data_IF_023010562552
#
_entry.id   IF_023010562552
#
_cell.length_a   1.000
_cell.length_b   1.000
_cell.length_c   1.000
_cell.angle_alpha   90.00
_cell.angle_beta   90.00
_cell.angle_gamma   90.00
#
_symmetry.space_group_name_H-M   'P 1'
#
loop_
_entity.id
_entity.type
_entity.pdbx_description
1 polymer ?
#
# COMPACT_ATOMS: atom_id res chain seq x y z
N UNK A 1 -7.10 3.55 26.91
CA UNK A 1 -7.46 4.09 26.38
C UNK A 1 -8.81 4.23 27.55
N UNK A 2 -9.79 5.36 27.91
CA UNK A 2 -10.76 5.74 28.38
C UNK A 2 -12.03 4.48 28.55
N UNK A 3 -13.00 4.14 29.24
CA UNK A 3 -13.90 2.84 29.31
C UNK A 3 -14.86 3.62 27.58
N UNK A 4 -15.24 5.06 27.59
CA UNK A 4 -16.07 5.68 26.50
C UNK A 4 -15.36 5.34 25.24
N UNK A 5 -14.01 5.32 25.04
CA UNK A 5 -13.15 5.27 23.94
C UNK A 5 -13.64 3.44 23.29
N UNK A 6 -13.39 2.51 24.39
CA UNK A 6 -13.66 1.08 24.28
C UNK A 6 -15.56 0.79 23.57
N UNK A 7 -15.84 1.42 24.28
CA UNK A 7 -17.48 1.67 23.98
C UNK A 7 -17.93 2.10 22.48
N UNK A 8 -16.66 3.02 22.10
CA UNK A 8 -17.38 3.48 20.97
C UNK A 8 -16.43 2.47 19.47
N UNK A 9 -15.01 1.99 20.03
CA UNK A 9 -14.84 0.89 19.16
C UNK A 9 -15.64 -0.34 19.38
N UNK A 10 -15.87 -0.67 19.98
CA UNK A 10 -17.13 -1.49 20.33
C UNK A 10 -18.57 -1.48 19.33
N UNK A 11 -18.92 -0.62 19.29
CA UNK A 11 -20.08 0.04 18.72
C UNK A 11 -19.36 0.20 17.20
N UNK A 12 -18.51 0.47 16.90
CA UNK A 12 -17.75 0.69 15.25
C UNK A 12 -17.21 -1.15 14.61
N UNK A 13 -17.58 -2.09 15.88
CA UNK A 13 -17.68 -3.52 15.73
C UNK A 13 -19.21 -3.89 15.77
N UNK A 14 -20.19 -3.54 15.53
CA UNK A 14 -21.33 -3.41 15.46
C UNK A 14 -22.07 -4.22 17.12
N UNK A 15 -21.61 -3.76 18.03
CA UNK A 15 -22.29 -3.54 19.18
C UNK A 15 -23.24 -2.47 19.01
N UNK A 16 -24.22 -2.70 20.01
CA UNK A 16 -25.03 -1.66 20.81
C UNK A 16 -24.53 -0.51 22.08
N UNK A 17 -24.84 0.11 22.33
CA UNK A 17 -24.20 0.96 23.35
C UNK A 17 -24.70 0.08 24.86
N UNK A 18 -25.54 -0.40 24.81
CA UNK A 18 -25.79 -1.48 25.78
C UNK A 18 -25.26 -2.94 26.00
N UNK A 19 -25.03 -3.37 24.22
CA UNK A 19 -24.28 -4.53 24.27
C UNK A 19 -22.63 -4.45 24.73
N UNK A 20 -22.01 -3.21 24.34
CA UNK A 20 -20.72 -2.75 24.90
C UNK A 20 -20.72 -2.64 26.31
N UNK A 21 -21.74 -1.85 27.04
CA UNK A 21 -21.56 -1.51 28.49
C UNK A 21 -21.66 -2.99 29.12
N UNK A 22 -22.51 -4.10 29.19
CA UNK A 22 -22.75 -4.95 29.44
C UNK A 22 -21.54 -6.56 29.44
N UNK A 23 -20.93 -6.05 28.18
CA UNK A 23 -19.34 -6.90 27.95
C UNK A 23 -18.51 -6.81 28.57
N UNK A 24 -18.07 -5.20 28.69
CA UNK A 24 -17.32 -4.89 29.99
C UNK A 24 -17.62 -4.69 31.41
N UNK A 25 -18.43 -4.54 31.57
CA UNK A 25 -19.19 -5.12 33.02
C UNK A 25 -19.23 -6.47 33.09
N UNK A 26 -19.24 -7.73 32.35
CA UNK A 26 -19.18 -8.93 32.38
C UNK A 26 -17.11 -9.55 32.40
N UNK A 27 -16.67 -8.66 32.04
CA UNK A 27 -15.11 -8.55 31.79
C UNK A 27 -14.49 -8.11 33.24
N UNK A 28 -15.21 -7.01 33.66
CA UNK A 28 -14.63 -6.81 35.12
C UNK A 28 -15.29 -7.31 36.47
N UNK A 29 -16.55 -7.65 36.41
CA UNK A 29 -16.76 -9.19 37.15
C UNK A 29 -16.41 -10.50 37.10
N UNK A 30 -16.47 -11.06 36.25
CA UNK A 30 -16.15 -12.58 35.79
C UNK A 30 -18.00 -13.11 35.70
N UNK A 31 -18.25 -14.04 35.72
CA UNK A 31 -19.57 -14.93 35.36
C UNK A 31 -20.33 -14.69 36.52
N UNK A 32 -21.21 -13.33 35.90
CA UNK A 32 -22.43 -12.72 36.84
C UNK A 32 -23.47 -12.91 36.74
N UNK A 33 -24.69 -12.94 37.27
CA UNK A 33 -25.83 -13.08 37.42
C UNK A 33 -27.18 -11.76 36.38
N UNK A 34 -27.87 -11.61 35.67
CA UNK A 34 -27.88 -10.48 34.89
C UNK A 34 -28.21 -9.25 36.14
N UNK A 35 -28.86 -9.58 37.35
CA UNK A 35 -29.45 -8.22 38.14
C UNK A 35 -27.83 -7.85 38.84
N UNK A 36 -26.33 -8.60 38.56
CA UNK A 36 -25.47 -7.99 39.20
C UNK A 36 -24.80 -7.00 37.95
N UNK A 37 -24.96 -7.31 36.76
CA UNK A 37 -24.66 -7.15 35.35
C UNK A 37 -25.35 -5.73 35.69
N UNK A 38 -26.59 -5.63 35.78
CA UNK A 38 -28.04 -4.70 35.57
C UNK A 38 -27.27 -3.46 36.40
N UNK A 39 -26.87 -4.02 37.75
CA UNK A 39 -26.51 -2.64 38.85
C UNK A 39 -25.27 -1.99 38.44
N UNK A 40 -24.47 -2.79 37.90
CA UNK A 40 -23.18 -2.69 37.29
C UNK A 40 -22.43 -1.59 36.35
N UNK A 41 -23.41 -1.82 35.15
CA UNK A 41 -23.81 -0.99 33.89
C UNK A 41 -24.77 -0.24 33.66
N UNK A 42 -25.31 -0.02 34.60
CA UNK A 42 -26.55 1.17 34.56
C UNK A 42 -27.20 0.59 33.37
N UNK A 43 -27.40 -0.80 32.90
CA UNK A 43 -28.39 -0.88 32.08
C UNK A 43 -30.01 -1.67 32.36
N UNK A 44 -30.96 -0.27 31.85
CA UNK A 44 -32.46 -0.84 32.49
C UNK A 44 -32.42 -2.32 32.60
N UNK A 45 -33.37 -2.71 33.33
CA UNK A 45 -33.86 -4.01 33.86
C UNK A 45 -34.64 -4.50 32.85
N UNK A 46 -35.45 -3.47 32.09
CA UNK A 46 -36.28 -4.13 31.15
C UNK A 46 -35.20 -4.78 29.68
N UNK A 47 -34.06 -4.14 29.75
CA UNK A 47 -33.35 -4.57 28.90
C UNK A 47 -31.89 -5.68 28.53
N UNK A 48 -31.83 -5.93 30.07
CA UNK A 48 -30.59 -6.90 30.27
C UNK A 48 -30.85 -8.23 29.57
N UNK A 49 -31.74 -8.90 29.56
CA UNK A 49 -31.98 -10.16 29.37
C UNK A 49 -31.95 -9.83 27.45
N UNK A 50 -32.52 -9.11 26.72
CA UNK A 50 -32.30 -9.01 25.81
C UNK A 50 -30.54 -8.67 24.81
N UNK A 51 -30.33 -7.88 25.96
CA UNK A 51 -28.84 -7.71 25.47
C UNK A 51 -27.90 -8.79 25.69
N UNK A 52 -28.06 -9.39 26.40
CA UNK A 52 -26.93 -10.63 27.11
C UNK A 52 -27.83 -11.75 26.15
N UNK A 53 -28.89 -12.15 26.10
CA UNK A 53 -29.36 -13.18 24.70
C UNK A 53 -28.47 -12.33 23.53
N UNK A 54 -28.45 -11.13 22.88
CA UNK A 54 -27.98 -10.77 21.95
C UNK A 54 -26.32 -11.32 22.14
N UNK A 55 -26.02 -10.10 22.61
CA UNK A 55 -24.45 -10.97 22.96
C UNK A 55 -24.16 -12.72 22.82
N UNK A 56 -24.56 -13.12 23.51
CA UNK A 56 -24.23 -14.61 23.24
C UNK A 56 -24.92 -14.87 21.77
N UNK A 57 -25.58 -14.56 20.96
CA UNK A 57 -25.90 -14.92 19.72
C UNK A 57 -24.15 -14.63 19.46
N UNK A 58 -24.06 -13.35 19.28
CA UNK A 58 -22.76 -12.83 18.38
C UNK A 58 -21.41 -13.45 18.84
N UNK A 59 -21.59 -14.70 19.93
CA UNK A 59 -20.60 -15.07 20.44
C UNK A 59 -19.60 -14.31 21.91
N UNK A 60 -20.03 -13.21 22.07
CA UNK A 60 -19.27 -12.47 23.17
C UNK A 60 -19.64 -12.98 24.53
N UNK A 61 -20.48 -13.98 24.58
CA UNK A 61 -21.12 -13.92 26.47
C UNK A 61 -21.75 -16.04 26.32
N UNK A 62 -20.86 -16.26 26.78
CA UNK A 62 -21.34 -17.92 27.37
C UNK A 62 -22.91 -17.73 28.12
N UNK A 63 -23.59 -18.41 28.17
CA UNK A 63 -24.63 -18.92 29.26
C UNK A 63 -24.06 -20.20 29.82
N UNK A 64 -24.02 -20.11 31.27
CA UNK A 64 -24.06 -21.02 32.18
C UNK A 64 -25.32 -21.45 32.59
N UNK A 65 -26.20 -22.70 32.77
CA UNK A 65 -27.12 -23.27 32.99
C UNK A 65 -27.09 -23.58 34.35
N UNK A 66 -28.12 -22.94 35.34
CA UNK A 66 -28.04 -23.14 36.83
C UNK A 66 -29.37 -22.27 37.25
N UNK A 67 -29.30 -22.25 38.62
CA UNK A 67 -30.63 -21.09 39.50
C UNK A 67 -29.31 -20.51 40.34
N UNK A 68 -29.56 -19.17 40.09
CA UNK A 68 -30.02 -18.19 38.74
C UNK A 68 -28.49 -19.06 37.75
N UNK A 69 -28.82 -18.12 36.36
CA UNK A 69 -28.32 -18.34 35.55
C UNK A 69 -26.98 -17.25 35.49
N UNK A 70 -25.92 -17.68 35.16
CA UNK A 70 -24.95 -16.97 35.53
C UNK A 70 -24.47 -16.56 33.47
N UNK A 71 -23.69 -15.26 33.04
CA UNK A 71 -23.43 -15.23 31.89
C UNK A 71 -21.43 -14.92 32.19
N UNK A 72 -21.18 -15.68 31.08
CA UNK A 72 -19.60 -15.72 31.51
C UNK A 72 -19.02 -15.17 30.08
N UNK A 73 -18.07 -13.78 30.08
CA UNK A 73 -17.51 -13.21 29.03
C UNK A 73 -16.84 -14.30 28.42
N UNK A 74 -16.72 -14.52 26.64
CA UNK A 74 -15.88 -15.35 26.00
C UNK A 74 -14.62 -14.25 26.27
N UNK A 75 -13.18 -15.27 26.00
CA UNK A 75 -12.26 -14.84 25.90
C UNK A 75 -11.66 -14.04 24.46
N UNK A 76 -11.75 -12.51 25.32
CA UNK A 76 -11.49 -11.00 24.48
C UNK A 76 -11.00 -11.66 23.21
N UNK A 77 -9.62 -12.18 23.25
CA UNK A 77 -8.54 -12.58 22.33
C UNK A 77 -9.74 -13.47 21.06
N UNK A 78 -10.39 -14.12 21.79
CA UNK A 78 -11.05 -15.10 20.76
C UNK A 78 -12.19 -14.48 19.92
N UNK A 79 -12.76 -13.48 21.07
CA UNK A 79 -13.79 -12.46 20.31
C UNK A 79 -13.32 -11.90 19.08
N UNK A 80 -12.36 -11.35 19.47
CA UNK A 80 -11.83 -10.07 18.38
C UNK A 80 -11.20 -10.90 17.05
N UNK A 81 -10.57 -12.21 17.65
CA UNK A 81 -9.78 -12.46 16.39
C UNK A 81 -10.92 -13.66 15.66
N UNK A 82 -12.03 -13.96 16.00
CA UNK A 82 -12.91 -14.51 15.28
C UNK A 82 -13.96 -13.16 14.32
N UNK A 83 -14.17 -12.09 14.96
CA UNK A 83 -14.78 -10.99 14.23
C UNK A 83 -13.66 -10.36 13.17
N UNK A 84 -12.57 -10.16 13.26
CA UNK A 84 -11.65 -10.18 12.44
C UNK A 84 -11.61 -10.79 10.83
N UNK A 85 -11.35 -12.07 11.49
CA UNK A 85 -11.70 -13.03 10.12
C UNK A 85 -12.83 -13.34 9.89
N UNK A 86 -14.19 -13.32 10.20
CA UNK A 86 -15.41 -13.02 9.89
C UNK A 86 -15.39 -11.97 8.64
N UNK A 87 -15.07 -10.21 9.16
CA UNK A 87 -15.02 -9.29 8.25
C UNK A 87 -13.94 -9.19 6.97
N UNK A 88 -13.01 -9.95 7.40
CA UNK A 88 -11.93 -10.12 6.23
C UNK A 88 -12.25 -10.87 5.30
N UNK A 89 -12.90 -12.46 5.32
CA UNK A 89 -14.01 -13.07 5.01
C UNK A 89 -14.86 -12.36 3.85
N UNK A 90 -15.98 -11.41 4.43
CA UNK A 90 -16.80 -10.95 3.94
C UNK A 90 -16.76 -9.88 2.79
N UNK A 91 -15.54 -9.28 3.41
CA UNK A 91 -14.57 -8.33 2.58
C UNK A 91 -14.09 -8.77 1.16
N UNK A 92 -13.30 -10.33 1.38
CA UNK A 92 -12.68 -10.74 0.14
C UNK A 92 -14.52 -11.79 -0.66
N UNK A 93 -15.56 -11.60 -0.17
CA UNK A 93 -16.37 -12.41 -1.29
C UNK A 93 -17.37 -11.23 -1.57
N UNK A 94 -17.20 -10.37 -0.79
CA UNK A 94 -17.47 -8.84 -1.63
C UNK A 94 -16.54 -8.41 -2.29
N UNK A 95 -15.66 -8.35 -2.21
CA UNK A 95 -14.89 -7.80 -3.52
C UNK A 95 -15.06 -8.83 -4.54
N UNK A 96 -15.44 -9.97 -5.12
CA UNK A 96 -15.20 -10.80 -5.65
C UNK A 96 -17.17 -10.63 -6.58
N UNK A 97 -17.73 -10.46 -6.10
CA UNK A 97 -19.90 -10.12 -5.83
C UNK A 97 -19.40 -8.95 -6.43
N UNK A 98 -18.90 -7.95 -6.39
CA UNK A 98 -18.65 -6.25 -7.03
C UNK A 98 -17.86 -6.63 -7.71
N UNK A 99 -16.66 -7.32 -8.34
CA UNK A 99 -15.92 -7.36 -10.11
C UNK A 99 -17.12 -8.55 -10.65
N UNK A 100 -17.44 -9.33 -10.66
CA UNK A 100 -18.93 -10.14 -11.03
C UNK A 100 -19.87 -8.97 -11.78
N UNK A 101 -20.24 -8.68 -10.27
CA UNK A 101 -21.54 -7.17 -11.13
C UNK A 101 -20.63 -6.45 -12.01
N UNK A 102 -19.99 -5.85 -12.04
CA UNK A 102 -19.33 -4.65 -12.26
C UNK A 102 -18.94 -5.79 -13.91
N UNK A 103 -18.15 -6.70 -14.19
CA UNK A 103 -18.27 -7.03 -15.09
C UNK A 103 -19.78 -7.55 -16.55
N UNK A 104 -20.63 -7.72 -15.12
CA UNK A 104 -22.05 -8.04 -16.52
C UNK A 104 -22.21 -6.40 -16.97
N UNK A 105 -21.87 -5.80 -16.38
CA UNK A 105 -22.38 -4.29 -17.13
C UNK A 105 -21.41 -3.92 -18.19
N UNK A 106 -20.32 -4.03 -17.50
CA UNK A 106 -18.88 -2.98 -18.32
C UNK A 106 -18.19 -4.46 -19.07
N UNK A 107 -18.57 -5.49 -19.31
CA UNK A 107 -17.52 -6.34 -19.71
C UNK A 107 -16.27 -7.12 -18.78
N UNK A 108 -15.69 -8.28 -19.66
CA UNK A 108 -13.99 -8.64 -18.55
C UNK A 108 -13.38 -7.26 -18.55
N UNK A 109 -13.31 -5.98 -18.68
CA UNK A 109 -12.19 -5.21 -18.30
C UNK A 109 -12.72 -4.80 -17.44
N UNK A 110 -12.26 -4.25 -16.33
CA UNK A 110 -12.18 -2.82 -15.53
C UNK A 110 -11.89 -1.60 -15.98
N UNK A 111 -12.27 -0.43 -15.75
CA UNK A 111 -11.33 0.25 -16.04
C UNK A 111 -10.20 0.44 -16.02
N UNK A 112 -9.20 0.67 -17.12
CA UNK A 112 -7.95 0.87 -16.52
C UNK A 112 -7.33 2.00 -15.96
N UNK A 113 -8.15 2.68 -16.00
CA UNK A 113 -7.65 4.71 -15.08
C UNK A 113 -9.53 4.78 -14.81
N UNK A 114 -9.62 4.93 -13.87
CA UNK A 114 -10.82 5.96 -13.22
C UNK A 114 -10.44 7.82 -12.93
N UNK A 115 -11.12 8.21 -13.28
CA UNK A 115 -11.44 9.92 -12.77
C UNK A 115 -11.74 10.00 -11.20
N UNK A 116 -10.68 10.53 -10.26
CA UNK A 116 -11.10 10.88 -9.01
C UNK A 116 -11.39 12.22 -9.09
N UNK A 117 -12.61 12.97 -8.48
CA UNK A 117 -12.94 14.21 -8.40
C UNK A 117 -12.30 14.23 -6.76
N UNK A 118 -11.75 15.79 -6.83
CA UNK A 118 -11.82 16.51 -5.18
C UNK A 118 -10.16 16.39 -4.49
N UNK A 119 -9.46 17.47 -4.17
CA UNK A 119 -8.21 17.49 -3.90
C UNK A 119 -7.62 16.01 -2.55
N UNK A 120 -9.24 16.24 -1.42
CA UNK A 120 -8.79 15.14 -0.51
C UNK A 120 -9.04 14.00 -0.87
N UNK A 121 -9.64 13.39 -1.89
CA UNK A 121 -9.67 12.19 -2.22
C UNK A 121 -8.57 11.81 -3.14
N UNK A 122 -8.05 12.98 -3.85
CA UNK A 122 -6.85 12.47 -4.33
C UNK A 122 -5.90 12.35 -3.52
N UNK A 123 -5.59 12.94 -2.28
CA UNK A 123 -4.85 12.99 -1.23
C UNK A 123 -4.95 11.86 -1.08
N UNK A 124 -6.13 10.59 -0.32
CA UNK A 124 -6.24 9.81 0.54
C UNK A 124 -6.24 8.37 -0.90
N UNK A 125 -5.97 8.76 -2.31
CA UNK A 125 -5.22 7.90 -3.11
C UNK A 125 -4.30 7.88 -3.27
N UNK A 126 -3.24 9.08 -3.27
CA UNK A 126 -1.98 9.05 -3.51
C UNK A 126 -1.10 8.27 -1.79
N UNK A 127 -1.97 8.17 -1.04
CA UNK A 127 -1.71 8.19 0.17
C UNK A 127 -1.97 6.64 0.20
N UNK A 128 -2.96 5.65 -0.49
CA UNK A 128 -3.04 4.67 -0.94
C UNK A 128 -2.15 3.73 -1.40
N UNK A 129 -1.82 4.39 -2.35
CA UNK A 129 -0.54 3.76 -3.60
C UNK A 129 0.29 3.93 -2.48
N UNK A 130 0.91 4.55 -1.59
CA UNK A 130 2.11 4.40 -1.30
C UNK A 130 1.92 3.15 0.20
N UNK A 131 0.65 3.46 0.47
CA UNK A 131 0.44 2.41 1.57
C UNK A 131 0.42 0.76 1.24
N UNK A 132 0.08 0.52 0.14
CA UNK A 132 -0.10 -0.50 -1.12
C UNK A 132 1.04 -1.51 -1.36
N UNK A 133 2.22 -0.02 -2.20
CA UNK A 133 3.25 -0.60 -2.63
C UNK A 133 4.02 -1.60 -1.85
N UNK A 134 4.50 -2.73 -2.06
CA UNK A 134 5.64 -3.49 -1.47
C UNK A 134 7.16 -3.73 -1.61
N UNK A 135 7.91 -2.81 -3.30
CA UNK A 135 8.65 -2.65 -3.60
C UNK A 135 9.21 -1.06 -3.35
N UNK A 136 8.38 -0.56 -4.49
CA UNK A 136 9.47 0.89 -4.44
C UNK A 136 7.92 1.92 -5.13
N UNK A 137 8.41 3.18 -4.67
CA UNK A 137 7.17 4.48 -5.00
C UNK A 137 8.14 5.56 -5.60
N UNK A 138 7.17 5.72 -6.50
CA UNK A 138 7.85 7.14 -7.53
C UNK A 138 6.85 7.88 -7.22
N UNK A 139 7.61 9.23 -7.15
CA UNK A 139 6.99 10.29 -6.69
C UNK A 139 7.27 11.84 -7.32
N UNK A 140 6.59 12.31 -8.17
CA UNK A 140 7.20 13.18 -9.07
C UNK A 140 5.70 14.49 -8.91
N UNK A 141 5.99 15.70 -7.83
CA UNK A 141 4.69 16.19 -7.23
C UNK A 141 5.58 17.69 -6.67
N UNK A 142 4.78 18.50 -6.64
CA UNK A 142 5.41 19.92 -5.91
C UNK A 142 5.26 19.90 -4.55
N UNK A 143 5.89 19.86 -4.11
CA UNK A 143 6.45 20.04 -2.28
C UNK A 143 5.39 20.31 -1.60
N UNK A 144 4.39 21.17 -1.70
CA UNK A 144 3.43 21.62 -1.25
C UNK A 144 2.23 20.35 -1.04
N UNK A 145 1.99 19.78 -1.86
CA UNK A 145 1.27 17.96 -2.19
C UNK A 145 1.91 17.22 -1.33
N UNK A 146 3.88 17.30 -1.75
CA UNK A 146 4.25 16.07 -1.16
C UNK A 146 4.14 16.00 0.47
N UNK A 147 4.13 17.51 1.08
CA UNK A 147 4.29 17.57 2.63
C UNK A 147 2.58 16.74 3.08
N UNK A 148 1.66 17.16 2.38
CA UNK A 148 0.65 16.20 2.55
C UNK A 148 1.03 14.56 2.95
N UNK A 149 1.93 13.62 2.10
CA UNK A 149 1.64 12.56 2.01
C UNK A 149 3.20 12.15 2.88
N UNK A 150 3.45 13.25 4.22
CA UNK A 150 4.31 12.85 5.27
C UNK A 150 4.29 12.09 6.16
N UNK A 151 3.09 11.60 6.44
CA UNK A 151 2.68 10.83 7.17
C UNK A 151 3.14 8.74 7.01
N UNK A 152 2.47 8.97 5.74
CA UNK A 152 2.59 7.64 4.46
C UNK A 152 4.16 7.08 4.81
N UNK A 153 5.19 8.48 3.60
CA UNK A 153 6.34 8.42 3.30
C UNK A 153 7.04 8.09 4.94
N UNK A 154 7.14 8.57 5.65
CA UNK A 154 7.61 8.16 6.99
C UNK A 154 7.76 7.04 7.53
N UNK A 155 6.43 6.06 7.27
CA UNK A 155 5.91 4.88 8.04
C UNK A 155 6.67 3.77 6.94
N UNK A 156 7.15 3.93 5.88
CA UNK A 156 7.11 2.84 5.01
C UNK A 156 8.70 3.40 4.89
N UNK A 157 9.44 1.95 5.63
CA UNK A 157 11.11 1.95 5.67
C UNK A 157 11.40 0.86 4.89
N UNK A 158 10.12 0.14 4.42
CA UNK A 158 10.52 -1.06 3.86
C UNK A 158 10.35 -1.22 1.90
N UNK A 159 9.85 -0.06 1.43
CA UNK A 159 10.15 0.29 0.58
C UNK A 159 10.93 1.26 -0.40
N UNK A 160 11.56 1.16 -0.94
CA UNK A 160 12.22 2.02 -1.93
C UNK A 160 11.49 3.47 -2.55
N UNK A 161 11.99 4.33 -2.31
CA UNK A 161 11.49 5.66 -3.01
C UNK A 161 12.31 6.18 -3.74
N UNK A 162 11.52 6.80 -5.02
CA UNK A 162 12.38 7.93 -5.41
C UNK A 162 11.76 8.90 -5.97
N UNK A 163 11.81 10.23 -5.20
CA UNK A 163 11.21 11.24 -5.00
C UNK A 163 11.76 12.65 -6.13
N UNK A 164 10.94 12.90 -6.64
CA UNK A 164 10.96 14.48 -7.81
C UNK A 164 10.13 15.38 -6.60
N UNK A 165 10.98 16.51 -6.05
CA UNK A 165 10.13 17.32 -5.99
C UNK A 165 10.73 19.14 -6.24
N UNK A 166 10.43 20.16 -6.00
CA UNK A 166 10.86 21.30 -6.24
C UNK A 166 11.13 21.72 -4.69
N UNK A 167 12.24 20.81 -4.07
CA UNK A 167 12.75 21.00 -2.76
C UNK A 167 13.39 22.96 -2.80
N UNK A 168 13.73 22.96 -1.79
CA UNK A 168 14.41 24.32 -1.43
C UNK A 168 15.50 23.56 -0.99
N UNK A 169 16.28 24.45 -0.53
CA UNK A 169 17.86 24.40 -0.44
C UNK A 169 17.69 23.29 0.99
N UNK A 170 17.09 22.97 1.67
CA UNK A 170 17.63 22.23 2.89
C UNK A 170 16.22 20.77 2.28
N UNK A 171 17.06 19.84 2.72
CA UNK A 171 16.16 18.45 2.78
C UNK A 171 15.59 18.64 4.14
N UNK A 172 13.78 18.55 4.42
CA UNK A 172 13.41 18.21 5.67
C UNK A 172 13.66 16.90 6.27
N UNK A 173 13.56 16.22 7.28
CA UNK A 173 13.83 15.75 8.30
C UNK A 173 13.83 14.07 7.95
N UNK A 174 12.04 14.17 7.84
CA UNK A 174 11.13 13.39 7.07
C UNK A 174 11.95 12.39 5.85
N UNK A 175 12.60 12.92 4.75
CA UNK A 175 12.75 12.50 4.06
C UNK A 175 14.26 12.05 3.95
N UNK A 176 14.77 11.84 4.93
CA UNK A 176 16.31 11.90 5.30
C UNK A 176 16.49 9.89 5.19
N UNK A 177 15.65 9.12 5.13
CA UNK A 177 15.37 7.55 4.69
C UNK A 177 16.30 7.58 4.41
N UNK A 178 16.94 6.20 4.95
CA UNK A 178 18.08 5.50 3.75
C UNK A 178 17.66 4.92 2.36
N UNK A 179 16.24 4.61 2.30
CA UNK A 179 15.62 4.28 1.57
C UNK A 179 14.74 5.15 0.51
N UNK A 180 15.42 6.65 0.34
CA UNK A 180 14.96 7.52 -0.01
C UNK A 180 15.80 7.99 -1.32
N UNK A 181 15.78 8.20 -2.33
CA UNK A 181 16.31 8.78 -3.53
C UNK A 181 15.16 10.20 -3.49
N UNK A 182 16.14 11.39 -3.58
CA UNK A 182 15.78 12.22 -3.74
C UNK A 182 16.53 13.06 -4.81
N UNK A 183 15.66 13.70 -6.29
CA UNK A 183 15.88 14.80 -7.06
C UNK A 183 15.11 15.95 -6.84
N UNK A 184 16.13 16.99 -7.31
CA UNK A 184 15.40 18.66 -7.77
C UNK A 184 15.22 18.84 -8.73
N UNK A 185 14.03 19.68 -9.37
CA UNK A 185 14.17 20.18 -11.05
C UNK A 185 13.66 21.35 -10.52
N UNK A 186 14.03 22.28 -11.15
CA UNK A 186 14.05 23.49 -11.36
C UNK A 186 12.49 23.99 -12.17
N UNK A 187 11.77 24.82 -11.88
CA UNK A 187 9.93 24.53 -11.95
C UNK A 187 9.48 24.74 -13.15
N UNK A 188 9.91 24.36 -14.34
CA UNK A 188 9.36 23.72 -15.53
C UNK A 188 8.39 22.36 -15.39
N UNK A 189 9.36 20.94 -15.35
CA UNK A 189 8.45 19.79 -15.16
C UNK A 189 7.19 19.47 -14.61
N UNK A 190 6.59 20.45 -13.10
CA UNK A 190 5.47 20.44 -13.01
C UNK A 190 4.10 20.71 -13.52
N UNK A 191 4.55 21.87 -14.80
CA UNK A 191 3.73 22.38 -15.60
C UNK A 191 2.95 21.23 -16.47
N UNK A 192 3.91 19.85 -15.94
CA UNK A 192 2.87 19.13 -17.15
C UNK A 192 2.42 17.72 -16.34
N UNK A 193 2.75 17.65 -15.12
CA UNK A 193 1.49 16.44 -14.11
C UNK A 193 2.36 16.32 -12.91
N UNK A 194 1.25 15.68 -11.99
CA UNK A 194 2.26 15.17 -11.25
C UNK A 194 2.18 13.71 -10.92
N UNK A 195 2.39 13.04 -10.27
CA UNK A 195 2.73 11.29 -10.35
C UNK A 195 3.21 10.60 -9.27
N UNK A 196 1.84 9.72 -8.40
CA UNK A 196 2.40 9.31 -7.67
C UNK A 196 2.04 7.61 -8.06
N UNK A 197 3.35 6.55 -8.30
CA UNK A 197 3.38 5.56 -8.92
C UNK A 197 3.51 4.25 -7.50
N UNK A 198 2.96 3.13 -7.23
CA UNK A 198 3.77 2.07 -6.53
C UNK A 198 3.55 0.71 -6.86
N UNK A 199 5.18 0.51 -7.28
CA UNK A 199 4.97 -0.82 -8.06
C UNK A 199 4.82 -0.51 -9.47
N UNK A 200 3.99 -1.67 -9.91
CA UNK A 200 2.87 -1.91 -11.19
C UNK A 200 1.69 -1.80 -11.09
N UNK A 201 1.12 -2.09 -9.61
CA UNK A 201 -0.04 -2.29 -9.07
C UNK A 201 -0.57 -1.14 -9.54
N UNK A 202 -0.55 0.38 -8.69
CA UNK A 202 -0.88 1.66 -8.95
C UNK A 202 -0.37 2.58 -9.49
N UNK A 203 -1.22 3.74 -10.61
CA UNK A 203 -0.60 5.05 -10.68
C UNK A 203 -1.77 6.09 -10.50
N UNK A 204 -1.27 7.73 -9.83
CA UNK A 204 -1.88 8.70 -9.63
C UNK A 204 -1.10 9.71 -10.42
N UNK A 205 -2.28 10.11 -11.57
CA UNK A 205 -1.83 11.12 -12.20
C UNK A 205 -2.64 12.65 -12.21
N UNK A 206 -2.24 13.90 -12.03
CA UNK A 206 -3.09 14.89 -12.03
C UNK A 206 -2.44 16.26 -12.44
N UNK A 207 -2.75 17.04 -13.23
CA UNK A 207 -2.19 18.33 -13.35
C UNK A 207 -1.63 19.62 -12.34
N UNK A 208 -1.98 20.22 -12.73
CA UNK A 208 -1.72 21.48 -11.62
C UNK A 208 -2.22 21.89 -10.66
N UNK A 209 -2.04 22.12 -9.48
CA UNK A 209 -2.52 22.13 -7.81
C UNK A 209 -3.61 23.39 -8.03
N UNK A 210 -5.29 23.02 -7.49
CA UNK A 210 -5.81 24.24 -7.28
C UNK A 210 -5.16 25.57 -6.19
N UNK A 211 -5.73 26.40 -6.53
CA UNK A 211 -5.46 27.94 -5.96
C UNK A 211 -6.11 27.86 -4.47
N UNK A 212 -7.45 27.54 -5.04
CA UNK A 212 -8.68 27.39 -4.32
C UNK A 212 -8.96 26.43 -4.43
N UNK A 213 -8.69 25.63 -3.16
CA UNK A 213 -9.39 24.04 -2.96
C UNK A 213 -10.85 24.15 -2.87
N UNK A 214 -11.46 25.49 -2.59
CA UNK A 214 -12.64 25.26 -2.05
C UNK A 214 -14.02 26.03 -3.45
N UNK A 215 -13.02 26.45 -4.41
CA UNK A 215 -13.71 27.12 -5.50
C UNK A 215 -13.46 26.48 -7.10
N UNK A 216 -12.52 25.73 -6.88
CA UNK A 216 -12.05 25.11 -7.94
C UNK A 216 -11.83 23.39 -7.83
N UNK A 217 -12.49 22.91 -9.35
CA UNK A 217 -12.82 22.05 -9.65
C UNK A 217 -11.36 21.23 -9.16
N UNK A 218 -10.91 20.26 -8.73
CA UNK A 218 -9.89 19.19 -9.09
C UNK A 218 -10.26 17.89 -9.42
N UNK A 219 -9.38 17.42 -10.60
CA UNK A 219 -9.26 16.03 -10.95
C UNK A 219 -8.22 15.58 -11.10
N UNK A 220 -8.03 13.83 -10.59
CA UNK A 220 -6.75 12.87 -10.54
C UNK A 220 -7.80 11.92 -11.58
N UNK A 221 -6.31 10.89 -12.18
CA UNK A 221 -6.37 9.95 -12.86
C UNK A 221 -6.11 8.74 -11.99
N UNK A 222 -6.59 7.60 -11.92
CA UNK A 222 -6.14 6.37 -10.99
C UNK A 222 -6.29 4.94 -11.92
N UNK A 223 -4.72 4.74 -11.95
CA UNK A 223 -4.74 3.71 -12.89
C UNK A 223 -4.01 2.34 -12.20
N UNK A 224 -4.49 1.18 -13.28
CA UNK A 224 -4.84 -0.12 -12.06
C UNK A 224 -3.97 -1.03 -13.60
N UNK A 225 -3.73 -1.17 -14.41
CA UNK A 225 -2.91 -1.51 -15.29
C UNK A 225 -1.93 -1.42 -15.87
N UNK A 226 -1.16 -2.67 -15.79
CA UNK A 226 0.20 -3.06 -15.29
C UNK A 226 0.80 -2.11 -17.03
N UNK A 227 0.13 -2.76 -17.88
CA UNK A 227 0.85 -1.77 -19.66
C UNK A 227 0.43 -0.37 -19.20
N UNK A 228 -0.09 0.05 -18.85
CA UNK A 228 -0.46 1.69 -18.73
C UNK A 228 0.83 2.22 -17.77
N UNK A 229 0.46 1.48 -16.13
CA UNK A 229 1.86 2.10 -15.22
C UNK A 229 3.16 1.57 -15.82
N UNK A 230 3.73 0.81 -16.81
CA UNK A 230 5.02 0.66 -17.18
C UNK A 230 5.30 2.06 -17.91
N UNK A 231 4.47 2.57 -18.96
CA UNK A 231 4.61 3.43 -19.50
C UNK A 231 4.79 5.07 -18.53
N UNK A 232 4.13 5.17 -17.47
CA UNK A 232 3.85 6.35 -16.49
C UNK A 232 5.22 6.10 -16.12
N UNK A 233 5.85 4.91 -15.57
CA UNK A 233 7.31 4.66 -15.30
C UNK A 233 8.26 5.05 -15.99
N UNK A 234 8.30 4.66 -17.36
CA UNK A 234 9.16 5.22 -18.12
C UNK A 234 8.85 6.82 -18.22
N UNK A 235 7.67 7.33 -18.30
CA UNK A 235 8.04 8.74 -18.30
C UNK A 235 8.66 9.55 -17.30
N UNK A 236 8.05 8.87 -15.63
CA UNK A 236 8.90 9.25 -14.71
C UNK A 236 10.58 9.25 -14.85
N UNK A 237 10.77 7.81 -15.06
CA UNK A 237 12.26 8.48 -15.83
C UNK A 237 12.96 9.29 -16.41
N UNK A 238 12.10 9.32 -18.23
CA UNK A 238 12.72 9.54 -19.10
C UNK A 238 12.76 11.40 -18.97
N UNK A 239 11.41 11.71 -18.80
CA UNK A 239 10.93 13.48 -18.38
C UNK A 239 11.17 13.48 -17.48
N UNK A 240 11.46 13.21 -15.77
CA UNK A 240 11.78 14.14 -14.95
C UNK A 240 12.96 13.48 -14.21
N UNK A 241 12.88 12.06 -13.73
CA UNK A 241 14.29 11.90 -13.26
C UNK A 241 15.24 12.16 -13.63
N UNK A 242 15.45 11.60 -15.16
CA UNK A 242 16.68 11.87 -15.93
C UNK A 242 17.36 13.15 -16.25
N UNK A 243 16.27 14.71 -16.19
CA UNK A 243 16.50 15.66 -16.45
C UNK A 243 16.38 16.89 -14.91
N UNK A 244 16.62 15.74 -13.81
CA UNK A 244 16.19 16.36 -12.33
C UNK A 244 18.19 16.13 -11.96
N UNK A 245 18.49 17.49 -10.70
CA UNK A 245 19.73 17.16 -10.21
C UNK A 245 19.05 16.04 -8.93
N UNK A 246 19.75 14.96 -8.75
CA UNK A 246 19.92 13.99 -7.70
C UNK A 246 21.30 14.98 -6.31
N UNK A 247 19.69 15.82 -5.77
CA UNK A 247 20.09 16.48 -4.44
C UNK A 247 20.60 15.23 -3.01
N UNK A 248 20.14 13.91 -2.95
CA UNK A 248 19.71 12.89 -2.54
C UNK A 248 20.64 11.42 -2.93
N UNK A 249 21.54 11.22 -3.24
CA UNK A 249 21.74 9.59 -3.93
C UNK A 249 21.36 8.51 -2.99
N UNK A 250 21.39 7.77 -3.56
CA UNK A 250 20.91 6.23 -2.46
C UNK A 250 22.15 5.38 -1.79
N UNK A 251 21.86 5.57 -0.62
CA UNK A 251 23.28 4.76 0.28
C UNK A 251 22.86 3.18 0.02
N UNK A 252 23.57 2.68 -0.81
CA UNK A 252 22.81 1.10 -0.82
C UNK A 252 23.38 0.41 0.46
N UNK A 253 24.44 0.90 1.02
CA UNK A 253 25.14 0.23 2.21
C UNK A 253 24.32 -0.16 3.29
N UNK A 254 23.32 0.84 3.66
CA UNK A 254 22.38 0.68 4.58
C UNK A 254 21.16 0.30 4.61
N UNK A 255 20.78 -0.24 2.88
CA UNK A 255 19.67 -0.76 2.93
C UNK A 255 19.12 -2.04 3.63
N UNK A 256 18.14 -2.67 4.04
CA UNK A 256 18.04 -3.95 4.16
C UNK A 256 18.12 -4.84 2.89
N UNK A 257 18.39 -6.47 2.90
CA UNK A 257 19.08 -6.94 1.72
C UNK A 257 17.62 -8.46 2.11
N UNK A 258 17.43 -8.80 1.34
CA UNK A 258 17.33 -8.89 -0.45
C UNK A 258 16.34 -7.23 -0.67
N UNK A 259 16.88 -6.98 -1.50
CA UNK A 259 16.24 -5.65 -2.05
C UNK A 259 15.47 -6.15 -3.25
N UNK A 260 14.35 -6.31 -3.12
CA UNK A 260 13.31 -6.47 -4.93
C UNK A 260 12.49 -4.81 -4.98
N UNK A 261 12.81 -5.21 -6.60
CA UNK A 261 12.42 -3.80 -7.56
C UNK A 261 11.65 -4.52 -8.32
N UNK A 262 10.53 -3.37 -9.23
CA UNK A 262 10.06 -4.11 -9.78
C UNK A 262 9.90 -3.14 -11.59
N UNK A 263 11.14 -2.50 -11.46
CA UNK A 263 10.97 -1.72 -12.65
C UNK A 263 13.00 -1.39 -12.92
N UNK A 264 13.01 -2.19 -13.91
CA UNK A 264 14.12 -2.38 -15.09
C UNK A 264 14.94 -0.66 -14.54
N UNK A 265 14.85 0.62 -14.84
CA UNK A 265 15.17 1.79 -14.54
C UNK A 265 15.30 1.68 -12.79
N UNK A 266 14.70 1.94 -12.19
CA UNK A 266 14.70 2.00 -10.75
C UNK A 266 16.01 0.83 -10.37
N UNK A 267 16.14 -0.23 -10.95
CA UNK A 267 17.11 -1.51 -10.93
C UNK A 267 18.39 -0.59 -11.27
N UNK A 268 18.74 -0.20 -12.23
CA UNK A 268 20.03 0.41 -12.81
C UNK A 268 19.96 1.35 -12.17
N UNK A 269 19.38 2.39 -11.49
CA UNK A 269 19.39 3.57 -10.40
C UNK A 269 19.98 3.07 -9.20
N UNK A 270 19.35 1.51 -8.84
CA UNK A 270 20.10 1.33 -7.65
C UNK A 270 21.51 1.03 -7.89
N UNK A 271 21.81 0.31 -8.72
CA UNK A 271 23.16 -0.32 -9.33
C UNK A 271 24.32 0.74 -9.95
N UNK A 272 23.86 2.14 -9.80
CA UNK A 272 24.72 3.16 -9.97
C UNK A 272 25.33 3.58 -8.88
N UNK A 273 24.36 3.29 -7.96
CA UNK A 273 24.90 3.56 -6.43
C UNK A 273 25.51 2.35 -6.14
N UNK A 274 24.82 0.64 -6.05
CA UNK A 274 25.88 -0.09 -5.93
C UNK A 274 26.86 -0.70 -6.37
N UNK A 275 27.45 -0.34 -7.32
CA UNK A 275 28.35 -0.57 -8.11
C UNK A 275 28.03 -2.22 -8.84
N UNK A 276 28.55 -2.69 -9.39
CA UNK A 276 28.96 -3.99 -10.22
C UNK A 276 30.51 -4.98 -9.94
N UNK A 277 30.19 -6.47 -9.72
CA UNK A 277 28.97 -7.07 -10.18
C UNK A 277 27.91 -7.06 -8.88
N UNK A 278 26.59 -7.59 -9.35
CA UNK A 278 25.77 -8.08 -7.79
C UNK A 278 25.35 -9.40 -8.15
N UNK A 279 24.83 -9.59 -6.43
CA UNK A 279 24.36 -11.15 -6.62
C UNK A 279 22.83 -10.84 -7.11
N UNK A 280 22.10 -11.57 -7.84
CA UNK A 280 20.95 -11.08 -7.76
C UNK A 280 19.57 -12.57 -8.22
N UNK A 281 18.09 -11.96 -7.63
CA UNK A 281 17.68 -13.41 -8.26
C UNK A 281 16.70 -12.48 -9.25
N UNK A 282 16.22 -13.35 -10.68
CA UNK A 282 15.43 -12.62 -11.56
C UNK A 282 14.40 -13.40 -11.04
N UNK A 283 13.11 -13.31 -11.51
CA UNK A 283 11.74 -13.47 -11.80
C UNK A 283 11.64 -12.41 -13.18
N UNK A 284 10.93 -13.85 -14.17
CA UNK A 284 10.00 -13.10 -14.71
C UNK A 284 10.26 -14.03 -16.00
N UNK A 285 10.00 -13.91 -17.16
CA UNK A 285 9.75 -14.54 -18.76
C UNK A 285 10.80 -14.86 -20.09
N UNK A 286 11.11 -15.76 -20.34
CA UNK A 286 11.84 -15.89 -21.60
C UNK A 286 11.12 -15.03 -22.96
N UNK A 287 11.54 -14.13 -23.42
CA UNK A 287 10.72 -13.26 -24.48
C UNK A 287 10.46 -14.31 -25.05
N UNK A 288 10.93 -14.73 -26.29
CA UNK A 288 10.89 -15.89 -26.92
C UNK A 288 8.89 -16.79 -26.90
N UNK A 289 9.67 -18.05 -25.91
CA UNK A 289 8.96 -19.02 -25.44
C UNK A 289 7.65 -18.17 -24.53
N UNK A 290 7.95 -17.00 -24.04
CA UNK A 290 6.96 -16.71 -22.87
C UNK A 290 6.73 -17.93 -21.39
N UNK A 291 7.57 -18.33 -21.70
CA UNK A 291 7.51 -19.46 -20.29
C UNK A 291 8.10 -19.03 -19.08
N UNK A 292 7.85 -19.23 -17.68
CA UNK A 292 8.44 -18.27 -16.61
C UNK A 292 9.55 -18.85 -16.00
N UNK A 293 10.93 -18.39 -15.90
CA UNK A 293 11.82 -18.36 -15.11
C UNK A 293 12.39 -17.92 -14.40
N UNK A 294 13.13 -18.41 -13.33
CA UNK A 294 13.66 -17.37 -11.98
C UNK A 294 15.46 -18.06 -12.57
N UNK A 295 16.36 -16.85 -12.01
CA UNK A 295 17.35 -16.82 -12.46
C UNK A 295 18.36 -16.43 -10.97
N UNK A 296 18.77 -17.31 -10.96
CA UNK A 296 19.97 -17.29 -9.56
C UNK A 296 21.35 -16.94 -10.03
N UNK A 297 22.11 -15.51 -10.16
CA UNK A 297 22.91 -15.28 -10.85
C UNK A 297 23.79 -13.47 -9.99
N UNK A 298 24.25 -13.17 -10.77
CA UNK A 298 25.43 -11.58 -10.95
C UNK A 298 24.87 -11.17 -12.07
N UNK A 299 24.29 -9.76 -11.85
CA UNK A 299 24.64 -8.76 -12.70
C UNK A 299 25.59 -8.08 -13.17
N UNK A 300 26.63 -8.35 -13.95
CA UNK A 300 27.63 -7.89 -14.12
C UNK A 300 27.74 -6.21 -15.63
N UNK A 301 26.88 -5.88 -15.65
CA UNK A 301 26.35 -4.63 -16.99
C UNK A 301 25.42 -4.38 -17.15
N UNK A 302 25.15 -3.32 -17.33
CA UNK A 302 23.46 -2.45 -17.69
C UNK A 302 24.06 -1.77 -18.65
N UNK A 303 22.75 -1.57 -19.28
CA UNK A 303 22.45 -0.27 -20.47
C UNK A 303 21.22 0.51 -20.24
N UNK A 304 21.73 1.96 -20.14
CA UNK A 304 20.40 2.57 -19.87
C UNK A 304 20.56 3.81 -20.61
N UNK A 305 19.93 4.31 -21.77
CA UNK A 305 19.31 5.12 -22.11
C UNK A 305 17.83 5.61 -22.35
N UNK A 306 17.57 6.79 -22.65
CA UNK A 306 15.92 7.71 -23.29
C UNK A 306 15.30 6.21 -23.78
N UNK A 307 16.16 5.42 -24.64
CA UNK A 307 14.92 4.46 -25.19
C UNK A 307 15.09 3.33 -24.70
N UNK A 308 16.32 2.71 -24.38
CA UNK A 308 16.80 0.87 -23.74
C UNK A 308 17.07 1.08 -22.38
N UNK A 309 16.42 -0.10 -21.63
CA UNK A 309 17.02 -0.03 -20.16
C UNK A 309 17.21 -1.40 -20.08
N UNK A 310 18.50 -2.30 -19.84
CA UNK A 310 18.74 -3.66 -19.53
C UNK A 310 20.05 -4.00 -19.01
N UNK A 311 19.97 -5.30 -18.41
CA UNK A 311 21.05 -5.54 -17.83
C UNK A 311 21.79 -6.94 -18.45
N UNK A 312 23.09 -7.09 -18.25
CA UNK A 312 23.71 -8.27 -18.27
C UNK A 312 24.13 -9.01 -17.25
N UNK A 313 22.90 -10.39 -17.47
CA UNK A 313 22.79 -11.25 -16.68
C UNK A 313 23.28 -12.69 -16.59
N UNK A 314 24.67 -12.62 -15.90
CA UNK A 314 25.38 -14.37 -15.36
C UNK A 314 24.97 -14.95 -15.16
N UNK A 315 24.25 -16.04 -15.54
CA UNK A 315 23.49 -17.44 -15.16
C UNK A 315 24.36 -19.03 -15.64
N UNK A 316 25.02 -19.27 -14.63
CA UNK A 316 25.33 -20.75 -15.14
C UNK A 316 26.76 -20.94 -16.05
N UNK A 317 27.16 -19.73 -16.13
CA UNK A 317 28.38 -19.69 -16.84
C UNK A 317 27.97 -19.14 -18.59
N UNK A 318 26.67 -18.47 -18.75
CA UNK A 318 26.00 -18.19 -19.66
C UNK A 318 25.88 -16.77 -19.32
N UNK A 319 25.18 -15.82 -20.23
CA UNK A 319 25.09 -14.36 -20.16
C UNK A 319 23.86 -14.39 -20.88
N UNK A 320 22.90 -13.62 -20.45
CA UNK A 320 21.39 -13.19 -21.15
C UNK A 320 21.22 -11.67 -20.84
N UNK A 321 20.67 -10.82 -21.86
CA UNK A 321 20.18 -9.76 -21.43
C UNK A 321 18.47 -9.47 -20.85
N UNK A 322 18.47 -9.12 -19.79
CA UNK A 322 17.27 -9.18 -18.81
C UNK A 322 16.83 -7.02 -19.47
N UNK A 323 15.81 -6.99 -19.89
CA UNK A 323 15.27 -6.24 -19.66
C UNK A 323 13.77 -5.70 -18.80
N UNK A 324 13.33 -5.18 -18.76
CA UNK A 324 12.01 -4.75 -17.37
C UNK A 324 10.89 -5.60 -18.39
N UNK A 325 9.78 -5.28 -17.65
CA UNK A 325 8.16 -6.01 -18.50
C UNK A 325 8.21 -4.94 -19.55
N UNK A 326 7.65 -5.31 -21.10
CA UNK A 326 7.36 -5.14 -21.86
C UNK A 326 8.98 -5.45 -23.12
N UNK A 327 9.34 -5.95 -22.67
CA UNK A 327 10.56 -6.10 -23.27
C UNK A 327 10.28 -7.02 -24.25
N UNK A 328 11.24 -6.99 -25.72
CA UNK A 328 11.11 -7.43 -27.49
C UNK A 328 12.74 -7.69 -27.56
N UNK A 329 13.36 -7.36 -27.50
CA UNK A 329 15.07 -7.46 -27.62
C UNK A 329 15.48 -7.99 -27.07
N UNK A 330 15.60 -8.71 -25.60
CA UNK A 330 16.30 -9.19 -24.88
C UNK A 330 15.77 -10.51 -24.32
N UNK A 331 16.75 -11.33 -23.98
CA UNK A 331 16.04 -12.41 -23.72
C UNK A 331 14.95 -12.61 -23.10
N UNK A 332 15.12 -12.37 -21.99
CA UNK A 332 13.88 -11.91 -20.35
C UNK A 332 13.78 -10.92 -20.47
N UNK A 333 12.26 -10.87 -20.36
CA UNK A 333 11.53 -9.86 -19.92
C UNK A 333 11.42 -9.76 -17.92
N UNK A 334 12.20 -9.07 -17.63
CA UNK A 334 12.47 -9.13 -15.88
C UNK A 334 10.69 -8.79 -14.95
N UNK A 335 10.28 -9.20 -14.44
CA UNK A 335 8.83 -9.00 -13.69
C UNK A 335 9.21 -8.43 -12.44
N UNK A 336 10.16 -9.23 -11.66
CA UNK A 336 10.83 -8.89 -10.38
C UNK A 336 12.55 -8.75 -10.47
N UNK A 337 12.86 -8.36 -9.76
CA UNK A 337 14.76 -8.32 -9.48
C UNK A 337 15.21 -8.38 -8.03
N UNK A 338 15.68 -8.93 -7.33
CA UNK A 338 15.80 -9.35 -5.82
C UNK A 338 17.25 -9.30 -5.85
N UNK A 339 18.19 -7.95 -5.47
CA UNK A 339 19.68 -7.86 -4.85
C UNK A 339 19.22 -8.19 -3.89
N UNK A 340 20.86 -8.99 -3.31
CA UNK A 340 21.04 -10.32 -2.77
C UNK A 340 22.05 -9.51 -1.41
N UNK A 341 23.05 -9.07 -2.40
CA UNK A 341 24.06 -8.61 -1.57
C UNK A 341 24.06 -6.77 -1.34
#
# INVERSE_FOLDING_TARGET
MHEEEIVEKLQKLGLTKYESLAYITLLKLGPSKATDITKESGIPHTRVYDVLSSLHRKGFVDVMQGSPRLYKPVNPEVVLEKIKEDFIEDIENLKVAFLDLYREVHGEDLPEIWTIQGFDNTVERAEYVIRTAKHEVLINTPFEFLKLLKSEIRARKDVLFVIISNFEDEIPDWLRGNNIILARTGGAPWLMASWIIGDIDYALFFGALPKDRRREKFYSFWAKSPKIIQNYMHWFYTIYFDNSEVIKPLNYEKLSKPLSLVNIRTLITVLKAAGLPRRAEIVGRMVDTKEPVTLDGRIVEYEYTPLTANITFRYNGSELKVGGIGSYFEDVEGEKFILLD
#
